data_IF_098716223194
#
_entry.id   IF_098716223194
#
_cell.length_a   1.000
_cell.length_b   1.000
_cell.length_c   1.000
_cell.angle_alpha   90.00
_cell.angle_beta   90.00
_cell.angle_gamma   90.00
#
_symmetry.space_group_name_H-M   'P 1'
#
loop_
_entity.id
_entity.type
_entity.pdbx_description
1 polymer ?
#
# COMPACT_ATOMS: atom_id res chain seq x y z
N UNK A 1 1.87 55.79 19.29
CA UNK A 1 2.56 55.26 20.89
C UNK A 1 2.98 53.73 20.35
N UNK A 2 3.52 53.37 19.42
CA UNK A 2 4.50 52.56 19.89
C UNK A 2 4.02 51.48 20.95
N UNK A 3 4.39 50.44 20.40
CA UNK A 3 5.82 49.56 20.29
C UNK A 3 6.05 48.34 20.32
N UNK A 4 6.85 47.99 18.77
CA UNK A 4 6.95 46.50 19.02
C UNK A 4 8.27 46.23 20.02
N UNK A 5 8.68 44.99 20.00
CA UNK A 5 10.08 44.79 19.96
C UNK A 5 10.51 43.18 19.51
N UNK A 6 11.31 43.57 18.32
CA UNK A 6 11.95 42.30 17.66
C UNK A 6 12.52 41.33 18.64
N UNK A 7 12.91 39.76 18.64
CA UNK A 7 13.91 39.01 19.24
C UNK A 7 13.94 38.05 17.98
N UNK A 8 15.00 37.87 17.47
CA UNK A 8 16.80 38.33 17.56
C UNK A 8 16.93 36.37 17.03
N UNK A 9 17.54 36.48 16.01
CA UNK A 9 18.15 34.87 15.57
C UNK A 9 19.36 34.51 16.14
N UNK A 10 19.42 33.32 16.50
CA UNK A 10 20.29 32.77 17.12
C UNK A 10 21.22 32.13 16.07
N UNK A 11 22.25 31.74 15.48
CA UNK A 11 23.37 31.21 14.60
C UNK A 11 24.27 30.46 15.93
N UNK A 12 24.11 29.42 15.83
CA UNK A 12 25.05 28.29 16.08
C UNK A 12 25.54 27.42 15.11
N UNK A 13 26.59 28.16 15.10
CA UNK A 13 28.33 27.21 14.75
C UNK A 13 28.65 25.83 14.58
N UNK A 14 28.92 25.49 13.99
CA UNK A 14 29.41 23.70 13.84
C UNK A 14 31.19 23.68 14.33
N UNK A 15 31.99 23.06 15.02
CA UNK A 15 32.78 23.12 15.24
C UNK A 15 33.26 21.89 13.79
N UNK A 16 34.09 21.68 12.54
CA UNK A 16 34.91 21.01 11.88
C UNK A 16 36.42 20.28 13.46
N UNK A 17 36.28 18.93 13.04
CA UNK A 17 37.46 18.66 13.70
C UNK A 17 37.51 17.48 12.28
N UNK A 18 39.30 17.95 11.95
CA UNK A 18 39.84 17.18 10.84
C UNK A 18 40.82 16.41 11.83
N UNK A 19 40.95 15.08 11.46
CA UNK A 19 42.43 14.45 12.42
C UNK A 19 42.95 13.18 11.25
N UNK A 20 43.87 13.88 10.78
CA UNK A 20 44.82 13.13 10.05
C UNK A 20 45.37 11.81 10.46
N UNK A 21 45.24 11.21 8.86
CA UNK A 21 46.47 9.95 9.02
C UNK A 21 46.89 9.65 9.98
N UNK A 22 47.09 7.79 9.96
CA UNK A 22 48.54 7.36 9.73
C UNK A 22 48.96 6.12 9.11
N UNK A 23 50.02 5.94 8.12
CA UNK A 23 50.17 4.84 7.85
C UNK A 23 51.14 3.91 8.51
N UNK A 24 50.83 2.29 8.45
CA UNK A 24 51.69 1.43 8.74
C UNK A 24 51.43 -0.09 7.69
N UNK A 25 52.27 -0.09 6.46
CA UNK A 25 52.54 -0.95 5.99
C UNK A 25 53.25 -2.08 6.41
N UNK A 26 52.18 -3.17 6.63
CA UNK A 26 53.35 -4.53 6.88
C UNK A 26 52.70 -5.78 6.18
N UNK A 27 53.90 -5.76 4.74
CA UNK A 27 53.53 -6.91 4.31
C UNK A 27 54.26 -8.50 5.16
N UNK A 28 53.05 -9.09 5.50
CA UNK A 28 54.21 -10.23 5.75
C UNK A 28 53.37 -11.55 4.63
N UNK A 29 53.97 -12.51 3.69
CA UNK A 29 53.67 -13.48 2.95
C UNK A 29 53.20 -14.66 4.12
N UNK A 30 52.20 -15.28 3.65
CA UNK A 30 51.93 -16.62 4.19
C UNK A 30 50.56 -17.20 3.45
N UNK A 31 51.37 -18.33 3.01
CA UNK A 31 50.11 -19.58 1.88
C UNK A 31 48.99 -19.98 2.61
N UNK A 32 48.43 -20.31 1.67
CA UNK A 32 47.19 -21.52 1.53
C UNK A 32 46.59 -21.43 2.91
N UNK A 33 45.00 -20.35 2.47
CA UNK A 33 44.18 -21.06 3.80
C UNK A 33 43.00 -20.82 2.38
N UNK A 34 42.27 -22.07 2.14
CA UNK A 34 40.92 -22.16 1.63
C UNK A 34 40.13 -21.25 2.97
N UNK A 35 39.49 -20.01 1.53
CA UNK A 35 38.29 -19.45 2.37
C UNK A 35 37.17 -19.77 2.09
N UNK A 36 36.83 -21.00 2.72
CA UNK A 36 35.32 -21.44 2.35
C UNK A 36 34.74 -20.48 2.69
N UNK A 37 33.96 -20.15 1.76
CA UNK A 37 32.97 -18.37 2.07
C UNK A 37 32.28 -18.86 3.04
N UNK A 38 31.98 -18.62 4.03
CA UNK A 38 30.90 -18.63 4.98
C UNK A 38 29.34 -17.81 4.31
N UNK A 39 28.93 -19.14 4.03
CA UNK A 39 27.67 -18.68 3.99
C UNK A 39 26.92 -17.61 5.16
N UNK A 40 26.73 -16.59 5.15
CA UNK A 40 26.24 -15.74 6.45
C UNK A 40 24.14 -16.39 6.42
N UNK A 41 24.38 -17.04 6.53
CA UNK A 41 22.93 -17.82 7.10
C UNK A 41 21.76 -16.43 7.46
N UNK A 42 21.27 -16.14 6.18
CA UNK A 42 20.34 -14.90 6.23
C UNK A 42 19.53 -15.63 7.09
N UNK A 43 19.00 -15.14 8.56
CA UNK A 43 18.14 -15.59 9.35
C UNK A 43 16.75 -15.92 8.27
N UNK A 44 16.18 -17.28 8.51
CA UNK A 44 15.12 -17.77 8.37
C UNK A 44 13.72 -17.26 8.76
N UNK A 45 13.53 -16.99 8.13
CA UNK A 45 12.06 -15.80 8.34
C UNK A 45 11.94 -14.35 7.77
N UNK A 46 12.52 -14.25 6.26
CA UNK A 46 12.00 -12.67 5.67
C UNK A 46 11.69 -12.99 4.48
N UNK A 47 12.09 -14.24 4.00
CA UNK A 47 12.49 -14.68 2.64
C UNK A 47 11.13 -15.36 2.19
N UNK A 48 10.50 -16.37 3.24
CA UNK A 48 9.13 -17.19 3.07
C UNK A 48 8.62 -16.63 3.15
N UNK A 49 7.78 -15.19 3.19
CA UNK A 49 6.56 -14.84 3.67
C UNK A 49 6.09 -14.14 2.28
N UNK A 50 7.38 -13.36 1.53
CA UNK A 50 7.80 -12.86 -0.03
C UNK A 50 6.84 -13.94 -0.83
N UNK A 51 7.62 -14.69 -0.86
CA UNK A 51 7.03 -16.39 -1.91
C UNK A 51 5.95 -16.87 -1.84
N UNK A 52 4.97 -16.82 -0.41
CA UNK A 52 4.05 -17.22 0.07
C UNK A 52 2.96 -16.04 -0.18
N UNK A 53 3.10 -14.70 -0.52
CA UNK A 53 2.04 -13.77 -1.01
C UNK A 53 1.78 -13.69 -2.43
N UNK A 54 3.07 -14.36 -3.39
CA UNK A 54 3.54 -13.87 -4.86
C UNK A 54 2.47 -15.27 -5.61
N UNK A 55 1.63 -16.06 -4.96
CA UNK A 55 1.28 -16.77 -5.85
C UNK A 55 -0.42 -16.69 -5.92
N UNK A 56 -0.77 -15.54 -5.50
CA UNK A 56 -2.42 -15.35 -6.14
C UNK A 56 -2.71 -13.51 -6.43
N UNK A 57 -1.38 -13.00 -6.20
CA UNK A 57 -1.81 -11.14 -6.32
C UNK A 57 -1.02 -11.33 -7.37
N UNK A 58 -1.66 -10.61 -8.12
CA UNK A 58 -1.26 -10.03 -9.35
C UNK A 58 -0.41 -8.71 -9.61
N UNK A 59 -1.44 -7.35 -9.09
CA UNK A 59 -1.31 -6.31 -8.59
C UNK A 59 -1.68 -5.47 -6.98
N UNK A 60 -0.72 -4.99 -6.63
CA UNK A 60 -1.09 -4.08 -5.79
C UNK A 60 -0.68 -3.11 -5.74
N UNK A 61 -1.99 -1.58 -4.82
CA UNK A 61 -1.87 -0.31 -5.11
C UNK A 61 -2.53 0.17 -3.52
N UNK A 62 -1.88 0.97 -3.16
CA UNK A 62 -1.81 1.77 -1.94
C UNK A 62 -2.38 3.15 -1.80
N UNK A 63 -3.53 3.44 -1.53
CA UNK A 63 -3.87 4.66 -1.71
C UNK A 63 -5.20 5.09 -0.36
N UNK A 64 -5.79 6.62 -0.95
CA UNK A 64 -7.11 6.83 -0.47
C UNK A 64 -8.23 6.34 -1.14
N UNK A 65 -9.18 5.36 -1.00
CA UNK A 65 -10.58 5.19 -1.34
C UNK A 65 -11.61 5.64 -0.64
N UNK A 66 -12.71 5.75 -1.29
CA UNK A 66 -13.94 6.24 -1.14
C UNK A 66 -15.48 5.55 -0.97
N UNK A 67 -16.27 5.86 -0.96
CA UNK A 67 -17.39 4.88 -1.21
C UNK A 67 -19.18 6.02 -1.61
N UNK A 68 -19.64 5.33 -2.53
CA UNK A 68 -20.59 5.51 -3.30
C UNK A 68 -21.21 5.78 -2.17
N UNK A 69 -22.51 7.01 -1.70
CA UNK A 69 -23.46 7.40 -1.84
C UNK A 69 -24.71 6.40 -2.03
N UNK A 70 -26.06 6.91 -1.13
CA UNK A 70 -26.83 5.80 -1.56
C UNK A 70 -27.61 6.19 -2.84
N UNK A 71 -27.30 7.99 -2.95
CA UNK A 71 -27.65 8.77 -4.35
C UNK A 71 -27.49 8.09 -5.56
N UNK A 72 -26.96 6.85 -5.56
CA UNK A 72 -26.22 6.20 -6.73
C UNK A 72 -26.79 4.86 -6.68
N UNK A 73 -27.97 4.68 -6.15
CA UNK A 73 -28.02 3.13 -6.16
C UNK A 73 -29.27 3.40 -7.59
N UNK A 74 -29.14 1.89 -7.66
CA UNK A 74 -30.07 1.54 -9.68
C UNK A 74 -29.64 2.40 -10.69
N UNK A 75 -28.58 3.30 -10.60
CA UNK A 75 -28.15 4.18 -11.13
C UNK A 75 -27.05 2.87 -12.84
N UNK A 76 -27.05 3.42 -13.65
CA UNK A 76 -26.08 2.57 -14.74
C UNK A 76 -24.53 3.13 -14.34
N UNK A 77 -23.60 1.62 -14.17
CA UNK A 77 -22.20 1.99 -14.15
C UNK A 77 -21.84 1.89 -15.69
N UNK A 78 -20.38 2.14 -15.38
CA UNK A 78 -19.72 2.03 -16.63
C UNK A 78 -19.47 0.43 -17.63
N UNK A 79 -19.39 -0.46 -16.47
CA UNK A 79 -19.96 -1.62 -16.80
C UNK A 79 -20.94 -2.11 -17.71
N UNK A 80 -22.54 -1.21 -17.57
CA UNK A 80 -23.75 -1.17 -18.13
C UNK A 80 -24.51 -1.93 -17.31
N UNK A 81 -23.85 -2.84 -16.37
CA UNK A 81 -24.50 -2.81 -14.55
C UNK A 81 -25.48 -2.17 -13.88
N UNK A 82 -26.73 -2.11 -13.19
CA UNK A 82 -27.13 -1.27 -12.31
C UNK A 82 -26.38 -1.02 -10.99
N UNK A 83 -25.95 -0.03 -10.66
CA UNK A 83 -25.35 -0.79 -9.38
C UNK A 83 -26.03 -0.64 -8.68
N UNK A 84 -25.59 -1.66 -7.09
CA UNK A 84 -26.27 -1.66 -6.21
C UNK A 84 -25.10 -2.20 -5.07
N UNK A 85 -26.04 -0.95 -4.04
CA UNK A 85 -25.28 -0.53 -2.83
C UNK A 85 -24.89 -1.47 -1.96
N UNK A 86 -26.25 -2.46 -1.91
CA UNK A 86 -25.95 -3.76 -1.13
C UNK A 86 -24.87 -5.24 -1.87
N UNK A 87 -24.37 -5.10 -2.52
CA UNK A 87 -23.52 -5.77 -3.55
C UNK A 87 -22.21 -5.48 -3.37
N UNK A 88 -21.06 -6.37 -3.10
CA UNK A 88 -19.48 -6.56 -2.69
C UNK A 88 -18.77 -5.26 -4.08
N UNK A 89 -19.00 -4.42 -4.84
CA UNK A 89 -18.00 -4.33 -5.53
C UNK A 89 -17.75 -2.52 -5.59
N UNK A 90 -16.69 -2.17 -6.76
CA UNK A 90 -16.05 -1.13 -6.84
C UNK A 90 -15.84 -0.25 -8.07
N UNK A 91 -15.91 0.63 -7.92
CA UNK A 91 -14.93 1.83 -9.07
C UNK A 91 -13.41 1.91 -9.37
N UNK A 92 -13.08 1.52 -10.45
CA UNK A 92 -11.75 1.59 -10.61
C UNK A 92 -11.05 2.01 -11.76
N UNK A 93 -9.86 3.52 -11.68
CA UNK A 93 -10.12 3.79 -12.82
C UNK A 93 -9.22 3.23 -14.51
N UNK A 94 -8.68 2.06 -13.80
CA UNK A 94 -7.91 1.51 -14.51
C UNK A 94 -7.95 -0.37 -15.29
N UNK A 95 -7.88 -1.03 -14.24
CA UNK A 95 -8.68 -2.38 -13.91
C UNK A 95 -9.36 -2.98 -14.73
N UNK A 96 -9.62 -3.67 -15.45
CA UNK A 96 -10.55 -4.31 -16.10
C UNK A 96 -11.84 -4.98 -15.54
N UNK A 97 -13.31 -4.47 -16.29
CA UNK A 97 -14.15 -5.15 -15.62
C UNK A 97 -14.48 -6.56 -15.26
N UNK A 98 -15.33 -6.70 -13.72
CA UNK A 98 -14.79 -8.15 -13.51
C UNK A 98 -13.55 -9.12 -12.84
N UNK A 99 -12.93 -7.52 -12.52
CA UNK A 99 -11.77 -7.85 -12.03
C UNK A 99 -12.11 -8.52 -10.57
N UNK A 100 -11.59 -9.14 -9.82
CA UNK A 100 -11.81 -9.71 -8.22
C UNK A 100 -10.73 -8.54 -7.50
N UNK A 101 -10.80 -8.20 -6.35
CA UNK A 101 -9.83 -7.51 -5.22
C UNK A 101 -10.22 -7.70 -3.93
N UNK A 102 -9.32 -7.95 -3.61
CA UNK A 102 -9.27 -7.18 -1.79
C UNK A 102 -8.87 -6.17 -1.49
N UNK A 103 -9.39 -5.43 -1.20
CA UNK A 103 -9.52 -4.35 -0.14
C UNK A 103 -9.06 -4.07 1.13
N UNK A 104 -8.10 -3.48 1.57
CA UNK A 104 -7.55 -3.47 2.88
C UNK A 104 -7.97 -2.45 3.58
N UNK A 105 -8.40 -1.83 4.79
CA UNK A 105 -8.40 -0.77 5.39
C UNK A 105 -7.17 -1.16 6.36
N UNK A 106 -6.19 0.08 5.64
CA UNK A 106 -4.89 -0.72 6.66
C UNK A 106 -4.84 0.37 7.76
N UNK A 107 -6.32 1.18 8.55
CA UNK A 107 -6.19 1.59 9.94
C UNK A 107 -6.56 0.48 10.86
N UNK A 108 -7.41 -0.57 10.34
CA UNK A 108 -7.98 -1.15 11.22
C UNK A 108 -7.79 -2.66 11.00
N UNK A 109 -6.84 -2.82 9.57
CA UNK A 109 -6.46 -4.24 9.19
C UNK A 109 -7.88 -5.59 8.57
N UNK A 110 -8.93 -4.81 8.66
CA UNK A 110 -10.13 -5.19 7.83
C UNK A 110 -10.24 -5.59 6.64
N UNK A 111 -10.66 -6.55 5.79
CA UNK A 111 -10.52 -6.30 4.47
C UNK A 111 -12.09 -6.88 3.55
N UNK A 112 -12.00 -6.88 2.79
CA UNK A 112 -13.36 -7.18 1.92
C UNK A 112 -12.76 -7.93 0.45
N UNK A 113 -13.70 -8.62 -0.38
CA UNK A 113 -13.36 -9.28 -1.71
C UNK A 113 -14.39 -8.19 -2.14
N UNK A 114 -14.04 -7.37 -3.58
CA UNK A 114 -15.15 -6.66 -4.26
C UNK A 114 -14.67 -7.19 -5.71
N UNK A 115 -15.51 -6.93 -6.78
CA UNK A 115 -15.83 -6.89 -7.85
C UNK A 115 -15.48 -5.14 -8.59
N UNK A 116 -14.68 -5.16 -9.97
CA UNK A 116 -14.97 -4.10 -10.36
C UNK A 116 -15.85 -4.19 -11.42
N UNK A 117 -16.74 -3.42 -11.61
CA UNK A 117 -17.91 -2.69 -12.29
C UNK A 117 -18.25 -1.29 -12.90
N UNK A 118 -17.23 -0.38 -12.36
CA UNK A 118 -17.35 0.92 -12.94
C UNK A 118 -16.07 1.69 -13.25
N UNK A 119 -16.36 2.78 -13.36
CA UNK A 119 -14.92 3.74 -13.48
C UNK A 119 -15.20 4.80 -12.81
N UNK A 120 -13.72 5.15 -12.53
CA UNK A 120 -13.57 6.16 -11.29
C UNK A 120 -13.05 5.71 -10.30
N UNK A 121 -12.48 6.89 -9.11
CA UNK A 121 -12.48 8.23 -9.49
C UNK A 121 -11.71 8.74 -10.51
N UNK A 122 -12.41 9.97 -11.16
CA UNK A 122 -11.79 10.73 -11.97
C UNK A 122 -11.12 12.22 -11.02
N UNK A 123 -11.37 12.35 -10.22
CA UNK A 123 -11.28 13.79 -8.90
C UNK A 123 -10.21 13.29 -8.10
N UNK A 124 -9.45 14.08 -7.58
CA UNK A 124 -8.63 14.00 -6.40
C UNK A 124 -7.55 12.50 -7.04
N UNK A 125 -6.90 12.92 -5.45
CA UNK A 125 -5.96 11.17 -5.39
C UNK A 125 -6.76 10.56 -4.70
N UNK A 126 -7.77 9.84 -5.31
CA UNK A 126 -8.10 8.54 -4.93
C UNK A 126 -8.33 7.11 -6.00
N UNK A 127 -7.74 6.10 -5.54
CA UNK A 127 -7.65 5.31 -6.51
C UNK A 127 -8.76 4.10 -6.88
N UNK A 128 -9.81 3.86 -5.51
CA UNK A 128 -10.91 3.19 -5.90
C UNK A 128 -12.18 4.26 -4.88
N UNK A 129 -13.56 3.84 -5.73
CA UNK A 129 -15.07 4.12 -4.98
C UNK A 129 -15.59 2.92 -4.68
N UNK A 130 -15.55 2.40 -3.32
CA UNK A 130 -16.40 1.52 -3.25
C UNK A 130 -17.95 0.99 -2.86
N UNK A 131 -18.70 0.01 -2.96
CA UNK A 131 -20.07 0.25 -2.33
C UNK A 131 -20.70 0.52 -1.24
N UNK A 132 -21.50 0.60 -1.04
CA UNK A 132 -21.94 1.05 0.80
C UNK A 132 -21.23 -0.29 1.74
N UNK A 133 -22.08 -1.34 0.89
CA UNK A 133 -21.83 -2.70 1.91
C UNK A 133 -20.26 -3.03 1.77
N UNK A 134 -19.40 -2.82 0.91
CA UNK A 134 -18.08 -3.17 1.17
C UNK A 134 -17.19 -2.18 2.10
N UNK A 135 -17.89 -0.83 2.00
CA UNK A 135 -17.06 0.27 2.90
C UNK A 135 -17.59 0.00 4.65
N UNK A 136 -18.76 -0.42 4.63
CA UNK A 136 -19.56 -1.24 6.03
C UNK A 136 -17.92 -2.29 6.35
N UNK A 137 -18.03 -2.83 5.67
CA UNK A 137 -17.13 -4.22 5.99
C UNK A 137 -16.03 -4.25 6.72
N UNK A 138 -15.25 -2.88 5.61
CA UNK A 138 -14.09 -2.69 5.93
C UNK A 138 -13.81 -1.49 6.92
N UNK A 139 -14.97 -1.04 7.85
CA UNK A 139 -15.32 -0.13 8.85
C UNK A 139 -15.21 1.22 8.86
N UNK A 140 -15.56 2.08 7.14
CA UNK A 140 -14.97 3.09 6.76
C UNK A 140 -16.27 4.37 6.39
N UNK A 141 -17.22 3.54 7.26
CA UNK A 141 -18.55 4.84 6.70
C UNK A 141 -18.43 5.73 7.56
N UNK A 142 -17.81 5.98 8.96
CA UNK A 142 -17.97 6.86 9.44
C UNK A 142 -16.98 8.14 9.06
N UNK A 143 -15.94 7.60 8.18
CA UNK A 143 -14.77 8.49 7.56
C UNK A 143 -15.31 8.95 6.60
N UNK A 144 -16.22 8.56 5.58
CA UNK A 144 -15.71 8.84 4.20
C UNK A 144 -15.29 8.61 3.39
N UNK A 145 -14.09 8.53 3.74
CA UNK A 145 -12.12 7.45 2.90
C UNK A 145 -11.58 7.54 4.00
N UNK A 146 -10.57 6.05 3.46
CA UNK A 146 -9.80 5.79 4.24
C UNK A 146 -8.41 5.70 3.45
N UNK A 147 -7.05 5.05 4.03
CA UNK A 147 -6.43 4.55 3.39
C UNK A 147 -6.74 2.83 2.95
N UNK A 148 -6.18 2.55 1.93
CA UNK A 148 -6.69 1.17 1.50
C UNK A 148 -5.60 0.90 0.90
N UNK A 149 -5.12 -0.53 1.02
CA UNK A 149 -4.71 -1.27 0.08
C UNK A 149 -5.61 -2.24 -0.64
N UNK A 150 -5.17 -2.44 -2.43
CA UNK A 150 -6.00 -2.98 -3.20
C UNK A 150 -5.22 -3.98 -3.71
N UNK A 151 -5.53 -5.12 -3.37
CA UNK A 151 -4.81 -6.77 -4.06
C UNK A 151 -5.74 -7.10 -5.34
N UNK A 152 -4.96 -7.04 -6.12
CA UNK A 152 -5.85 -8.09 -7.43
C UNK A 152 -5.66 -9.27 -7.08
N UNK A 153 -7.29 -9.93 -7.19
CA UNK A 153 -6.39 -11.72 -7.39
C UNK A 153 -6.55 -12.14 -8.11
N UNK A 154 -5.70 -13.66 -7.97
CA UNK A 154 -6.09 -14.43 -9.38
C UNK A 154 -7.20 -15.06 -9.11
N UNK A 155 -8.19 -15.47 -10.42
CA UNK A 155 -9.43 -16.22 -10.84
C UNK A 155 -9.91 -17.63 -10.24
N UNK A 156 -8.15 -18.06 -9.72
CA UNK A 156 -8.01 -19.30 -9.37
C UNK A 156 -8.51 -19.19 -7.60
N UNK A 157 -8.10 -18.43 -7.08
CA UNK A 157 -8.03 -18.30 -5.99
C UNK A 157 -9.67 -17.41 -5.17
N UNK A 158 -10.66 -17.08 -6.50
CA UNK A 158 -11.63 -16.43 -6.51
C UNK A 158 -12.68 -18.10 -6.29
N UNK A 159 -12.46 -18.88 -6.77
CA UNK A 159 -12.70 -20.22 -7.50
C UNK A 159 -12.89 -21.21 -5.68
N UNK A 160 -11.83 -20.86 -5.05
CA UNK A 160 -11.60 -21.66 -3.89
C UNK A 160 -11.92 -21.05 -2.54
N UNK A 161 -12.04 -19.63 -2.67
CA UNK A 161 -12.94 -19.47 -1.12
C UNK A 161 -14.18 -19.29 -1.72
N UNK A 162 -15.39 -20.20 -2.62
CA UNK A 162 -16.52 -19.86 -2.52
C UNK A 162 -17.31 -21.24 -1.88
N UNK A 163 -16.20 -22.40 -1.65
CA UNK A 163 -16.67 -23.61 -1.07
C UNK A 163 -15.87 -23.87 0.30
#
# INVERSE_FOLDING_TARGET
MDSTPICRASKSVQPRLAVMAALAAVCLSLPGGNVRAERQAAAPGVVEITSAIGRGVKAVQEGVVSWYGAQFHDRPTASGERFDSGAYTMAHPSLPFGTVARVTNLRNGRSVVVRVNDRGPFIGKRIADLSQAAASEIGMMRMGVARARIEVLDKDITARAAH
#
